data_IF_425031009307
#
_entry.id   IF_425031009307
#
_cell.length_a   1.000
_cell.length_b   1.000
_cell.length_c   1.000
_cell.angle_alpha   90.00
_cell.angle_beta   90.00
_cell.angle_gamma   90.00
#
_symmetry.space_group_name_H-M   'P 1'
#
loop_
_entity.id
_entity.type
_entity.pdbx_description
1 polymer ?
#
# COMPACT_ATOMS: atom_id res chain seq x y z
N UNK A 1 -10.18 1.98 -7.12
CA UNK A 1 -9.43 2.37 -5.76
C UNK A 1 -8.33 1.22 -5.50
N UNK A 2 -7.26 2.22 -5.03
CA UNK A 2 -5.95 1.08 -4.87
C UNK A 2 -6.29 0.39 -3.56
N UNK A 3 -5.15 -0.73 -3.40
CA UNK A 3 -5.26 -1.18 -1.77
C UNK A 3 -4.86 -0.40 -0.94
N UNK A 4 -5.49 -0.24 0.65
CA UNK A 4 -4.60 0.13 1.63
C UNK A 4 -3.92 -0.66 2.03
N UNK A 5 -2.44 -0.78 2.51
CA UNK A 5 -1.56 -0.83 2.61
C UNK A 5 -1.33 -0.49 4.35
N UNK A 6 -0.62 -1.06 5.01
CA UNK A 6 0.31 -0.68 6.40
C UNK A 6 1.52 -1.43 6.22
N UNK A 7 2.61 -0.30 6.04
CA UNK A 7 4.01 -1.15 6.03
C UNK A 7 4.63 -1.74 6.91
N UNK A 8 5.55 -2.44 7.18
CA UNK A 8 6.13 -2.76 8.54
C UNK A 8 6.78 -1.86 9.64
N UNK A 9 6.49 -0.61 9.33
CA UNK A 9 7.14 0.75 9.93
C UNK A 9 5.99 1.05 10.96
N UNK A 10 4.80 1.07 10.45
CA UNK A 10 3.42 1.47 10.54
C UNK A 10 3.05 2.76 9.83
N UNK A 11 3.61 2.77 8.73
CA UNK A 11 2.97 3.43 7.95
C UNK A 11 1.64 3.61 6.89
N UNK A 12 0.46 4.04 7.27
CA UNK A 12 -0.34 4.03 6.09
C UNK A 12 -0.19 4.46 4.62
N UNK A 13 -1.01 3.66 3.89
CA UNK A 13 -0.75 4.17 2.54
C UNK A 13 -1.37 3.50 1.38
N UNK A 14 -1.74 3.92 -0.12
CA UNK A 14 -2.52 3.30 -0.63
C UNK A 14 -1.64 2.86 -2.38
N UNK A 15 -1.55 1.87 -2.62
CA UNK A 15 -0.98 1.29 -3.46
C UNK A 15 -1.40 1.74 -4.87
N UNK A 16 -0.89 2.56 -5.59
CA UNK A 16 -0.83 3.21 -6.82
C UNK A 16 -0.42 2.78 -7.97
N UNK A 17 0.39 1.54 -7.76
CA UNK A 17 1.50 0.66 -8.76
C UNK A 17 2.23 -0.34 -7.94
N UNK A 18 2.00 -1.47 -8.78
CA UNK A 18 2.48 -2.55 -8.78
C UNK A 18 3.83 -3.02 -9.39
N UNK A 19 5.13 -2.75 -9.17
CA UNK A 19 6.57 -2.98 -9.92
C UNK A 19 6.95 -4.67 -9.19
N UNK A 20 7.81 -5.44 -10.38
CA UNK A 20 8.27 -6.74 -9.63
C UNK A 20 8.61 -6.83 -8.26
N UNK A 21 9.54 -5.78 -8.08
CA UNK A 21 10.22 -6.17 -6.55
C UNK A 21 9.70 -4.94 -5.50
N UNK A 22 9.06 -4.61 -5.74
CA UNK A 22 8.13 -3.18 -4.78
C UNK A 22 6.88 -3.09 -4.92
N UNK A 23 6.05 -2.17 -4.61
CA UNK A 23 4.92 -1.49 -4.30
C UNK A 23 5.72 0.10 -4.17
N UNK A 24 4.34 0.78 -4.87
CA UNK A 24 4.52 2.11 -5.49
C UNK A 24 3.33 2.60 -4.33
N UNK A 25 3.42 3.49 -3.04
CA UNK A 25 2.60 3.64 -1.90
C UNK A 25 2.27 4.94 -1.78
N UNK A 26 1.25 5.89 -2.22
CA UNK A 26 1.05 6.99 -2.09
C UNK A 26 0.37 7.53 -0.49
N UNK A 27 1.17 8.18 0.35
CA UNK A 27 1.03 7.93 2.16
C UNK A 27 0.80 9.92 1.92
N UNK A 28 0.89 11.19 0.55
CA UNK A 28 0.18 12.05 0.57
C UNK A 28 0.46 12.58 -0.75
N UNK A 29 -0.80 13.45 -0.92
CA UNK A 29 -0.81 14.34 -2.21
C UNK A 29 0.08 13.83 -2.84
N UNK A 30 1.27 14.30 -2.66
CA UNK A 30 2.61 15.06 -3.98
C UNK A 30 3.45 14.04 -2.98
N UNK A 31 3.09 12.85 -1.85
CA UNK A 31 4.40 11.75 -1.73
C UNK A 31 4.29 10.41 -1.65
N UNK A 32 5.05 10.28 -2.78
CA UNK A 32 4.77 8.93 -3.13
C UNK A 32 6.02 7.96 -2.60
N UNK A 33 6.20 6.78 -2.04
CA UNK A 33 7.16 6.27 -1.56
C UNK A 33 7.61 4.70 -2.79
N UNK A 34 8.45 3.77 -2.83
CA UNK A 34 8.89 2.70 -3.26
C UNK A 34 8.81 1.79 -1.90
N UNK A 35 7.90 0.73 -1.57
CA UNK A 35 7.63 0.05 -0.05
C UNK A 35 8.43 -1.47 -1.10
N UNK A 36 9.46 -2.38 -0.30
CA UNK A 36 9.82 -3.88 -1.36
C UNK A 36 8.82 -4.56 -0.64
N UNK A 37 8.49 -5.45 -1.37
CA UNK A 37 7.11 -6.41 -1.27
C UNK A 37 7.53 -7.42 0.63
N UNK A 38 8.46 -7.58 0.59
CA UNK A 38 9.23 -8.30 1.99
C UNK A 38 8.69 -7.63 3.48
N UNK A 39 8.29 -6.27 2.87
CA UNK A 39 8.30 -5.02 3.64
C UNK A 39 6.94 -4.49 3.88
N UNK A 40 5.64 -5.24 3.41
CA UNK A 40 4.14 -4.81 3.27
C UNK A 40 4.19 -5.64 4.69
N UNK A 41 3.31 -5.46 6.18
CA UNK A 41 3.00 -5.96 7.02
C UNK A 41 1.46 -6.65 7.19
N UNK A 42 0.80 -5.56 6.19
CA UNK A 42 -0.78 -6.40 5.96
C UNK A 42 -1.64 -5.33 4.95
N UNK A 43 -2.16 -6.10 4.33
CA UNK A 43 -3.53 -4.92 3.72
C UNK A 43 -4.98 -4.27 4.66
N UNK A 44 -4.40 -3.36 4.95
CA UNK A 44 -5.78 -2.78 5.69
C UNK A 44 -6.84 -2.38 4.91
N UNK A 45 -7.09 -2.34 3.26
CA UNK A 45 -8.48 -2.50 2.56
C UNK A 45 -8.09 -3.23 1.49
N UNK A 46 -8.46 -4.40 1.02
CA UNK A 46 -8.52 -4.33 -0.37
C UNK A 46 -9.53 -3.46 -1.08
N UNK A 47 -9.35 -3.12 -2.53
CA UNK A 47 -10.73 -2.51 -3.38
C UNK A 47 -11.20 -3.52 -3.79
N UNK A 48 -12.00 -4.03 -3.29
CA UNK A 48 -13.12 -5.21 -3.20
C UNK A 48 -13.82 -6.48 -2.23
N UNK A 49 -13.05 -5.93 -1.34
CA UNK A 49 -13.56 -6.55 0.12
C UNK A 49 -14.52 -5.13 0.64
N UNK A 50 -16.01 -5.78 0.11
CA UNK A 50 -17.40 -5.29 0.85
C UNK A 50 -16.82 -5.96 2.35
N UNK A 51 -17.05 -5.03 3.11
CA UNK A 51 -17.39 -5.91 4.57
C UNK A 51 -18.11 -6.23 4.51
N UNK A 52 -18.77 -7.70 4.83
CA UNK A 52 -19.77 -8.42 5.22
C UNK A 52 -20.07 -7.68 6.76
#
# INVERSE_FOLDING_TARGET
SGDEIVTSGGIYGQITNVKEDRFVVRVADNTKIEVGKGFVSAVVRKAGEEKK
#
